data_IF_572178478751
#
_entry.id   IF_572178478751
#
_cell.length_a   1.000
_cell.length_b   1.000
_cell.length_c   1.000
_cell.angle_alpha   90.00
_cell.angle_beta   90.00
_cell.angle_gamma   90.00
#
_symmetry.space_group_name_H-M   'P 1'
#
loop_
_entity.id
_entity.type
_entity.pdbx_description
1 polymer ?
#
# COMPACT_ATOMS: atom_id res chain seq x y z
N UNK A 1 -18.50 -11.48 -3.59
CA UNK A 1 -17.23 -11.28 -3.49
C UNK A 1 -16.69 -12.06 -3.13
N UNK A 2 -16.04 -13.26 -4.07
CA UNK A 2 -15.21 -14.53 -4.18
C UNK A 2 -13.86 -13.54 -3.33
N UNK A 3 -12.98 -14.35 -2.35
CA UNK A 3 -11.76 -14.22 -2.11
C UNK A 3 -10.70 -15.50 -2.75
N UNK A 4 -9.89 -14.36 -3.52
CA UNK A 4 -9.36 -15.01 -4.79
C UNK A 4 -8.26 -16.16 -3.87
N UNK A 5 -7.87 -16.97 -4.15
CA UNK A 5 -6.49 -18.25 -3.69
C UNK A 5 -5.44 -17.31 -2.79
N UNK A 6 -5.18 -16.32 -4.25
CA UNK A 6 -4.08 -15.06 -3.54
C UNK A 6 -4.46 -14.36 -2.61
N UNK A 7 -5.70 -13.90 -2.48
CA UNK A 7 -5.92 -12.83 -1.16
C UNK A 7 -5.96 -13.91 -0.05
N UNK A 8 -6.26 -14.58 0.00
CA UNK A 8 -6.28 -16.11 1.01
C UNK A 8 -4.58 -16.07 1.75
N UNK A 9 -3.67 -16.58 0.79
CA UNK A 9 -2.26 -16.79 1.14
C UNK A 9 -1.93 -15.53 1.04
N UNK A 10 -2.30 -14.47 0.67
CA UNK A 10 -1.80 -13.28 0.97
C UNK A 10 -2.12 -12.72 2.80
N UNK A 11 -3.36 -13.15 3.13
CA UNK A 11 -3.54 -12.77 4.28
C UNK A 11 -3.63 -13.55 5.68
N UNK A 12 -2.80 -14.97 5.14
CA UNK A 12 -2.45 -16.47 6.10
C UNK A 12 -1.52 -15.45 6.60
N UNK A 13 -0.48 -15.11 5.52
CA UNK A 13 0.92 -14.50 5.51
C UNK A 13 1.29 -13.62 6.44
N UNK A 14 0.45 -12.08 6.33
CA UNK A 14 0.48 -10.81 6.98
C UNK A 14 -0.52 -11.37 9.05
N UNK A 15 -1.18 -12.77 8.54
CA UNK A 15 -1.52 -13.06 9.85
C UNK A 15 -0.83 -13.81 10.63
N UNK A 16 0.42 -14.93 9.86
CA UNK A 16 1.35 -15.47 10.47
C UNK A 16 2.48 -14.12 10.74
N UNK A 17 2.67 -13.48 10.13
CA UNK A 17 3.95 -12.26 11.12
C UNK A 17 3.11 -11.58 11.68
N UNK A 18 2.19 -11.37 11.80
CA UNK A 18 1.45 -10.41 13.01
C UNK A 18 1.38 -11.67 14.08
N UNK A 19 0.95 -12.55 14.15
CA UNK A 19 1.25 -13.02 15.30
C UNK A 19 2.35 -13.69 15.99
N UNK A 20 2.87 -13.82 14.72
CA UNK A 20 4.57 -14.02 15.86
C UNK A 20 5.13 -12.79 16.32
N UNK A 21 5.28 -11.74 15.49
CA UNK A 21 5.75 -10.58 16.47
C UNK A 21 5.11 -9.98 17.11
N UNK A 22 3.49 -10.18 17.38
CA UNK A 22 2.91 -9.97 18.69
C UNK A 22 3.54 -10.68 19.54
N UNK A 23 3.20 -12.29 19.56
CA UNK A 23 3.94 -12.83 20.59
C UNK A 23 5.07 -12.74 21.23
N UNK A 24 6.03 -12.26 20.20
CA UNK A 24 7.83 -11.99 20.80
C UNK A 24 7.42 -10.43 21.77
N UNK A 25 7.05 -9.62 21.32
CA UNK A 25 6.06 -7.95 22.11
C UNK A 25 5.68 -7.64 22.76
N UNK A 26 4.71 -8.48 23.24
CA UNK A 26 4.11 -8.18 24.12
C UNK A 26 2.81 -6.92 23.94
N UNK A 27 1.50 -6.53 24.37
CA UNK A 27 0.37 -6.10 24.53
C UNK A 27 0.72 -4.27 23.90
N UNK A 28 1.58 -3.72 25.03
CA UNK A 28 1.55 -2.30 25.11
C UNK A 28 2.54 -1.80 24.14
N UNK A 29 4.04 -2.88 23.68
CA UNK A 29 4.54 -2.39 22.08
C UNK A 29 3.98 -2.67 21.21
N UNK A 30 2.98 -3.73 21.03
CA UNK A 30 2.18 -3.82 20.15
C UNK A 30 0.75 -3.20 19.67
N UNK A 31 0.59 -2.63 20.24
CA UNK A 31 -0.61 -1.28 20.53
C UNK A 31 0.34 -0.29 19.92
N UNK A 32 1.27 0.05 20.49
CA UNK A 32 2.20 1.51 19.75
C UNK A 32 2.45 0.76 18.22
N UNK A 33 2.65 -0.37 17.39
CA UNK A 33 2.91 -0.46 16.17
C UNK A 33 1.61 -0.62 15.74
N UNK A 34 0.43 -0.86 15.88
CA UNK A 34 -1.28 -0.85 15.63
C UNK A 34 -1.01 1.24 14.86
N UNK A 35 -0.85 1.41 16.25
CA UNK A 35 -0.78 3.26 15.84
C UNK A 35 -0.09 3.95 14.98
N UNK A 36 1.38 3.57 15.05
CA UNK A 36 2.56 3.83 14.38
C UNK A 36 2.29 3.29 12.44
N UNK A 37 1.54 1.87 12.20
CA UNK A 37 1.57 1.80 11.32
C UNK A 37 0.12 2.22 10.39
N UNK A 38 -1.18 2.75 11.95
CA UNK A 38 -2.19 3.44 10.82
C UNK A 38 -1.62 5.51 10.49
N UNK A 39 -0.54 5.42 11.13
CA UNK A 39 0.51 6.78 11.09
C UNK A 39 0.54 6.67 9.74
N UNK A 40 1.50 5.68 9.22
CA UNK A 40 2.39 5.47 8.30
C UNK A 40 1.09 5.30 7.09
N UNK A 41 0.02 4.91 7.41
CA UNK A 41 -1.22 4.64 6.33
C UNK A 41 -1.65 5.82 6.09
N UNK A 42 -2.02 6.80 6.72
CA UNK A 42 -2.33 7.84 6.52
C UNK A 42 -1.00 8.86 5.89
N UNK A 43 0.30 9.16 6.63
CA UNK A 43 1.15 9.89 6.39
C UNK A 43 1.86 9.38 4.42
N UNK A 44 1.13 7.82 4.21
CA UNK A 44 1.40 7.88 2.95
C UNK A 44 0.21 8.32 1.94
N UNK A 45 -0.65 8.20 2.56
CA UNK A 45 -2.00 8.93 1.97
C UNK A 45 -1.81 10.31 1.27
N UNK A 46 -1.22 11.24 2.41
CA UNK A 46 -1.12 12.44 2.32
C UNK A 46 -0.07 12.89 1.23
N UNK A 47 1.30 12.00 1.50
CA UNK A 47 2.81 12.17 0.79
C UNK A 47 2.39 11.99 -0.89
N UNK A 48 1.68 10.73 -1.03
CA UNK A 48 1.01 10.43 -2.42
C UNK A 48 1.12 10.96 -3.32
N UNK A 49 0.01 12.37 -3.09
CA UNK A 49 -0.10 13.42 -4.10
C UNK A 49 1.00 14.35 -4.25
N UNK A 50 2.11 14.69 -3.29
CA UNK A 50 2.99 15.64 -2.91
C UNK A 50 4.26 14.55 -4.06
N UNK A 51 4.65 13.44 -3.63
CA UNK A 51 5.24 12.46 -4.33
C UNK A 51 4.99 12.51 -6.00
N UNK A 52 3.85 12.29 -6.32
CA UNK A 52 3.07 12.15 -8.10
C UNK A 52 3.16 13.25 -8.74
N UNK A 53 3.01 14.22 -7.75
CA UNK A 53 3.12 16.19 -8.24
C UNK A 53 4.63 16.25 -8.78
N UNK A 54 5.42 15.66 -7.56
CA UNK A 54 6.99 15.91 -8.15
C UNK A 54 7.34 15.21 -9.03
N UNK A 55 6.16 13.51 -9.46
CA UNK A 55 7.41 12.85 -10.54
C UNK A 55 7.11 13.16 -11.69
N UNK A 56 5.83 13.99 -12.04
CA UNK A 56 5.05 14.83 -13.11
C UNK A 56 6.23 15.72 -13.34
N UNK A 57 6.63 16.75 -12.31
CA UNK A 57 7.29 17.23 -12.95
C UNK A 57 9.22 16.87 -13.03
N UNK A 58 9.83 15.91 -13.11
CA UNK A 58 11.25 15.38 -13.26
C UNK A 58 10.67 15.04 -14.73
N UNK A 59 11.87 16.56 -15.50
CA UNK A 59 12.51 16.46 -16.57
C UNK A 59 12.91 15.17 -16.85
N UNK A 60 13.20 14.62 -17.52
CA UNK A 60 14.11 13.26 -18.10
C UNK A 60 14.12 13.34 -19.78
N UNK A 61 15.30 13.82 -19.85
CA UNK A 61 16.29 14.09 -21.35
C UNK A 61 15.58 14.99 -22.07
N UNK A 62 14.66 16.32 -21.54
CA UNK A 62 13.94 17.40 -22.18
C UNK A 62 12.66 16.81 -22.41
N UNK A 63 11.84 16.31 -22.07
CA UNK A 63 10.59 15.57 -22.53
C UNK A 63 10.09 15.37 -20.72
N UNK A 64 8.64 15.90 -20.27
CA UNK A 64 7.93 15.77 -19.36
C UNK A 64 7.63 14.36 -19.32
N UNK A 65 7.32 13.38 -18.10
CA UNK A 65 6.68 12.00 -17.81
C UNK A 65 5.53 11.85 -18.47
N UNK A 66 4.56 13.32 -18.97
CA UNK A 66 3.28 12.94 -19.44
C UNK A 66 3.54 13.18 -21.33
N UNK A 67 4.91 13.54 -21.70
CA UNK A 67 5.34 13.52 -23.14
C UNK A 67 5.91 12.27 -23.53
N UNK A 68 6.50 12.38 -23.10
CA UNK A 68 7.16 10.46 -22.72
C UNK A 68 5.80 9.69 -22.80
N UNK A 69 4.98 9.50 -22.17
CA UNK A 69 3.66 8.61 -22.22
C UNK A 69 2.70 8.75 -23.38
N UNK A 70 2.95 10.15 -23.72
CA UNK A 70 2.24 10.61 -24.75
C UNK A 70 2.82 9.70 -26.48
N UNK A 71 4.09 10.29 -26.58
CA UNK A 71 4.67 9.96 -27.38
C UNK A 71 4.95 8.26 -27.76
N UNK A 72 4.97 7.39 -26.78
CA UNK A 72 4.74 5.77 -26.52
C UNK A 72 3.48 5.51 -26.65
N UNK A 73 2.53 5.96 -27.11
CA UNK A 73 0.91 5.39 -27.78
C UNK A 73 1.03 5.54 -28.97
N UNK A 74 0.43 4.43 -29.34
CA UNK A 74 0.45 4.41 -30.84
C UNK A 74 -0.84 5.50 -31.48
N UNK A 75 -0.21 5.83 -33.07
CA UNK A 75 -1.23 6.63 -33.42
C UNK A 75 -2.76 6.98 -33.58
N UNK A 76 -3.24 5.87 -33.12
CA UNK A 76 -4.55 5.13 -33.36
C UNK A 76 -4.73 5.48 -32.18
N UNK A 77 -4.65 5.48 -30.63
CA UNK A 77 -4.80 5.61 -29.39
C UNK A 77 -4.15 7.07 -29.02
N UNK A 78 -4.05 8.39 -29.94
CA UNK A 78 -3.78 9.04 -29.59
C UNK A 78 -4.79 9.97 -29.30
N UNK A 79 -5.86 9.93 -30.00
CA UNK A 79 -7.38 10.53 -29.60
C UNK A 79 -7.88 10.19 -28.27
N UNK A 80 -7.63 9.06 -27.36
CA UNK A 80 -7.55 8.60 -26.40
C UNK A 80 -6.69 8.91 -25.03
N UNK A 81 -6.18 9.62 -25.09
CA UNK A 81 -4.92 10.15 -24.65
C UNK A 81 -5.59 10.71 -23.27
N UNK A 82 -6.51 11.49 -23.20
CA UNK A 82 -7.28 12.14 -22.12
C UNK A 82 -8.29 11.13 -21.12
N UNK A 83 -8.31 10.05 -22.35
CA UNK A 83 -8.64 8.91 -21.23
C UNK A 83 -8.16 8.10 -20.48
N UNK A 84 -6.77 7.94 -21.34
CA UNK A 84 -6.26 6.93 -20.50
C UNK A 84 -4.82 8.09 -19.75
N UNK A 85 -4.44 9.44 -19.97
CA UNK A 85 -3.57 9.69 -19.04
C UNK A 85 -4.12 9.64 -17.20
N UNK A 86 -5.54 10.05 -17.01
CA UNK A 86 -5.94 10.06 -15.97
C UNK A 86 -5.88 8.69 -14.98
N UNK A 87 -5.82 7.36 -16.10
CA UNK A 87 -5.98 6.06 -15.50
C UNK A 87 -4.77 5.79 -15.01
N UNK A 88 -3.38 5.78 -15.91
CA UNK A 88 -2.08 5.86 -15.70
C UNK A 88 -2.02 6.61 -14.47
N UNK A 89 -2.50 7.44 -13.69
CA UNK A 89 -2.36 8.89 -12.81
C UNK A 89 -2.90 7.75 -11.86
N UNK A 90 -3.89 6.96 -12.01
CA UNK A 90 -4.79 6.36 -11.02
C UNK A 90 -3.73 5.28 -10.25
N UNK A 91 -3.34 4.60 -11.55
CA UNK A 91 -2.20 3.29 -11.22
C UNK A 91 -0.61 3.19 -10.68
N UNK A 92 -0.43 4.34 -11.20
CA UNK A 92 1.32 5.53 -10.95
C UNK A 92 0.75 5.24 -9.36
N UNK A 93 -0.02 6.24 -8.95
CA UNK A 93 -0.78 6.79 -7.26
C UNK A 93 -0.75 5.32 -6.12
N UNK A 94 -1.64 4.75 -6.94
CA UNK A 94 -1.67 3.26 -6.05
C UNK A 94 0.02 2.99 -5.85
N UNK A 95 0.78 2.72 -6.83
CA UNK A 95 2.29 2.12 -6.84
C UNK A 95 2.83 2.70 -5.81
N UNK A 96 2.92 4.31 -5.91
CA UNK A 96 3.38 5.38 -5.16
C UNK A 96 3.45 5.46 -3.93
N UNK A 97 2.17 4.76 -3.50
CA UNK A 97 0.98 4.61 -2.00
C UNK A 97 1.82 3.71 -1.55
N UNK A 98 1.61 2.28 -2.01
CA UNK A 98 2.60 1.10 -1.53
C UNK A 98 3.92 1.31 -1.40
N UNK A 99 4.13 2.30 -2.47
CA UNK A 99 5.70 2.47 -2.15
C UNK A 99 6.64 3.05 -0.92
N UNK A 100 5.52 4.23 -0.57
CA UNK A 100 5.68 4.75 0.23
C UNK A 100 4.93 4.21 1.84
N UNK A 101 3.89 3.87 1.42
CA UNK A 101 3.56 2.84 2.71
C UNK A 101 4.53 1.98 3.15
N UNK A 102 5.25 1.32 2.63
CA UNK A 102 6.63 0.52 2.82
C UNK A 102 7.83 0.79 3.34
N UNK A 103 8.06 2.16 2.79
CA UNK A 103 8.67 2.86 3.62
C UNK A 103 9.00 3.66 4.39
N UNK A 104 7.66 4.13 5.07
CA UNK A 104 7.36 4.64 6.43
C UNK A 104 7.19 3.46 7.22
N UNK A 105 6.53 2.63 6.84
CA UNK A 105 7.16 1.39 7.54
C UNK A 105 7.95 0.86 7.91
N UNK A 106 8.80 0.83 6.62
CA UNK A 106 10.66 0.48 7.31
C UNK A 106 11.42 1.46 7.79
N UNK A 107 11.30 2.30 7.41
CA UNK A 107 11.64 3.92 8.45
C UNK A 107 10.93 3.81 10.04
N UNK A 108 9.50 3.54 9.91
CA UNK A 108 8.88 3.56 11.37
C UNK A 108 9.62 2.50 12.16
N UNK A 109 9.83 0.68 11.57
CA UNK A 109 10.86 -0.71 12.37
C UNK A 109 11.94 -0.22 12.78
N UNK A 110 12.96 0.90 11.91
CA UNK A 110 14.11 0.77 11.76
C UNK A 110 14.04 2.27 13.31
N UNK A 111 13.36 2.96 13.34
CA UNK A 111 13.58 4.46 14.40
C UNK A 111 12.82 3.77 15.46
N UNK A 112 11.40 3.53 15.15
CA UNK A 112 10.51 3.12 16.90
C UNK A 112 10.62 1.86 17.40
N UNK A 113 11.62 0.99 16.90
CA UNK A 113 11.89 -0.25 17.53
C UNK A 113 13.12 0.12 18.50
N UNK A 114 13.77 0.66 18.51
CA UNK A 114 14.93 1.21 19.42
C UNK A 114 14.43 1.93 20.47
N UNK A 115 13.52 2.72 20.16
CA UNK A 115 12.76 4.17 20.64
C UNK A 115 12.02 3.30 22.04
N UNK A 116 10.65 2.64 21.16
CA UNK A 116 10.02 1.38 22.02
C UNK A 116 11.02 0.84 22.91
N UNK A 117 12.06 -0.01 22.87
CA UNK A 117 12.27 -0.48 23.83
C UNK A 117 12.69 0.04 24.84
N UNK A 118 13.42 1.65 24.93
CA UNK A 118 13.78 2.42 26.18
C UNK A 118 12.29 2.72 26.84
N UNK A 119 11.15 3.34 26.53
CA UNK A 119 10.18 3.60 27.34
C UNK A 119 8.96 2.64 27.23
N UNK A 120 9.23 1.63 27.02
CA UNK A 120 7.78 0.63 27.72
C UNK A 120 8.45 -0.70 27.77
N UNK A 121 8.54 -0.45 29.29
CA UNK A 121 8.37 -1.61 30.09
C UNK A 121 7.66 -3.13 30.00
N UNK A 122 8.42 -4.04 29.80
CA UNK A 122 8.14 -5.32 30.09
C UNK A 122 6.86 -5.58 30.98
N UNK A 123 5.61 -6.17 30.45
CA UNK A 123 4.88 -6.77 31.42
C UNK A 123 4.82 -7.57 31.88
N UNK A 124 4.33 -7.42 33.66
CA UNK A 124 4.83 -8.41 34.84
C UNK A 124 4.30 -9.62 34.56
N UNK A 125 3.23 -9.99 33.73
CA UNK A 125 2.35 -11.07 33.62
C UNK A 125 2.78 -11.88 32.13
N UNK A 126 3.07 -13.22 32.32
CA UNK A 126 3.31 -13.73 31.14
C UNK A 126 2.63 -14.16 30.07
N UNK A 127 1.85 -14.64 31.23
CA UNK A 127 -0.06 -14.94 30.27
C UNK A 127 -0.37 -13.85 29.84
N UNK A 128 -0.48 -12.56 29.98
CA UNK A 128 -1.28 -11.50 29.65
C UNK A 128 -0.91 -11.12 28.59
N UNK A 129 0.53 -11.24 28.48
CA UNK A 129 1.69 -10.17 27.74
C UNK A 129 1.68 -11.42 26.17
N UNK A 130 1.56 -12.55 26.46
CA UNK A 130 1.37 -13.62 25.12
C UNK A 130 0.16 -13.55 24.58
N UNK A 131 -1.04 -13.49 25.36
CA UNK A 131 -2.14 -13.14 24.97
C UNK A 131 -2.62 -12.04 24.13
N UNK A 132 -2.43 -10.98 24.55
CA UNK A 132 -2.60 -9.77 24.51
C UNK A 132 -1.96 -9.22 23.55
N UNK A 133 -0.48 -9.78 23.23
CA UNK A 133 0.00 -9.45 21.98
C UNK A 133 0.12 -10.53 20.85
N UNK A 134 -0.26 -11.40 21.07
CA UNK A 134 -0.91 -12.45 19.82
C UNK A 134 -2.20 -11.60 19.49
N UNK A 135 -3.29 -11.19 19.73
CA UNK A 135 -4.42 -10.78 20.08
C UNK A 135 -4.01 -9.11 18.89
N UNK A 136 -3.14 -8.24 19.56
CA UNK A 136 -2.55 -7.32 18.78
C UNK A 136 -1.72 -7.43 17.72
N UNK A 137 -1.49 -8.60 17.91
CA UNK A 137 -0.31 -8.78 16.09
C UNK A 137 -1.27 -9.39 15.26
N UNK A 138 -2.01 -10.26 15.39
CA UNK A 138 -3.45 -10.56 14.58
C UNK A 138 -3.65 -9.19 13.75
N UNK A 139 -4.52 -8.40 15.11
CA UNK A 139 -5.34 -7.12 14.15
C UNK A 139 -4.16 -6.41 13.56
N UNK A 140 -2.82 -5.91 13.96
CA UNK A 140 -1.68 -5.59 13.12
C UNK A 140 -1.24 -6.42 11.47
N UNK A 141 -1.39 -7.49 11.71
CA UNK A 141 -1.44 -8.28 10.34
C UNK A 141 -3.11 -8.29 9.59
N UNK A 142 -4.00 -7.88 9.66
CA UNK A 142 -5.02 -7.49 9.53
C UNK A 142 -5.36 -6.70 8.74
N UNK A 143 -4.38 -5.62 9.58
CA UNK A 143 -4.48 -4.10 9.33
C UNK A 143 -3.67 -3.69 8.12
N UNK A 144 -2.63 -4.32 7.90
CA UNK A 144 -1.56 -4.36 6.59
C UNK A 144 -2.14 -5.30 5.69
N UNK A 145 -2.93 -5.90 5.99
CA UNK A 145 -3.34 -6.57 4.77
C UNK A 145 -4.64 -6.24 4.30
N UNK A 146 -5.38 -5.02 4.79
CA UNK A 146 -6.64 -4.38 4.83
C UNK A 146 -6.12 -3.08 3.70
N UNK A 147 -5.00 -2.63 4.19
CA UNK A 147 -4.27 -1.51 3.73
C UNK A 147 -3.48 -1.54 2.36
N UNK A 148 -3.27 -2.88 2.03
CA UNK A 148 -2.16 -3.28 0.87
C UNK A 148 -3.41 -3.24 -0.03
N UNK A 149 -4.71 -4.24 0.55
CA UNK A 149 -5.60 -5.00 -0.51
C UNK A 149 -6.50 -3.78 -0.78
N UNK A 150 -7.07 -2.66 -0.09
CA UNK A 150 -7.76 -1.98 -0.98
C UNK A 150 -7.58 -1.16 -1.90
N UNK A 151 -6.26 -0.17 -1.64
CA UNK A 151 -5.47 -0.19 -3.20
C UNK A 151 -5.53 -1.19 -4.87
N UNK A 152 -5.11 -2.13 -4.28
CA UNK A 152 -5.45 -3.40 -5.71
C UNK A 152 -6.96 -3.30 -6.11
N UNK A 153 -7.99 -3.65 -4.91
CA UNK A 153 -9.23 -3.57 -5.30
C UNK A 153 -9.99 -1.86 -6.47
N UNK A 154 -9.47 -1.26 -6.03
CA UNK A 154 -9.34 -0.04 -6.48
C UNK A 154 -8.75 0.28 -8.10
N UNK A 155 -7.31 -0.49 -8.29
CA UNK A 155 -6.70 -1.11 -9.53
C UNK A 155 -7.74 -1.60 -10.23
N UNK A 156 -8.24 -2.90 -10.08
CA UNK A 156 -8.90 -3.88 -10.30
C UNK A 156 -10.33 -3.37 -10.92
N UNK A 157 -11.12 -2.39 -9.95
CA UNK A 157 -12.00 -1.88 -10.46
C UNK A 157 -11.94 -0.70 -11.73
N UNK A 158 -10.65 0.17 -11.83
CA UNK A 158 -9.89 0.88 -12.52
C UNK A 158 -9.57 0.04 -13.82
N UNK A 159 -9.03 -1.00 -14.11
CA UNK A 159 -8.61 -2.23 -15.22
C UNK A 159 -10.05 -2.30 -15.73
N UNK A 160 -11.11 -3.06 -14.96
CA UNK A 160 -12.33 -3.31 -15.62
C UNK A 160 -13.38 -2.74 -16.42
N UNK A 161 -12.61 -1.44 -15.34
CA UNK A 161 -13.51 -0.24 -16.45
C UNK A 161 -12.71 0.34 -17.95
N UNK A 162 -11.32 0.26 -17.99
CA UNK A 162 -11.01 -0.09 -19.14
C UNK A 162 -11.15 -0.67 -20.06
N UNK A 163 -10.60 -1.94 -19.87
CA UNK A 163 -11.39 -3.57 -20.64
C UNK A 163 -12.80 -2.81 -20.99
N UNK A 164 -13.52 -2.50 -20.21
CA UNK A 164 -15.04 -1.59 -21.05
C UNK A 164 -15.34 -0.53 -21.93
N UNK A 165 -13.96 0.10 -21.87
CA UNK A 165 -13.83 1.15 -22.98
C UNK A 165 -13.77 0.28 -24.55
N UNK A 166 -14.50 0.43 -25.27
CA UNK A 166 -14.70 -0.09 -26.63
C UNK A 166 -14.14 0.71 -27.43
N UNK A 167 -12.95 0.49 -27.87
CA UNK A 167 -12.47 0.94 -29.45
C UNK A 167 -12.87 0.82 -30.25
N UNK A 168 -13.41 1.07 -31.34
CA UNK A 168 -13.92 0.96 -32.49
C UNK A 168 -14.53 -0.42 -33.03
N UNK A 169 -15.03 -0.49 -31.94
CA UNK A 169 -15.72 -2.52 -32.07
C UNK A 169 -14.83 -3.05 -31.68
N UNK A 170 -13.64 -3.08 -31.25
CA UNK A 170 -12.88 -4.15 -31.44
C UNK A 170 -12.08 -4.21 -29.63
N UNK A 171 -12.35 -5.69 -29.58
CA UNK A 171 -11.89 -5.79 -27.62
C UNK A 171 -10.57 -5.49 -27.52
N UNK A 172 -10.05 -4.58 -26.89
CA UNK A 172 -8.33 -4.45 -26.45
C UNK A 172 -8.29 -5.29 -25.32
N UNK A 173 -7.34 -6.78 -26.13
CA UNK A 173 -7.45 -7.85 -25.53
C UNK A 173 -5.56 -8.30 -24.71
#
# INVERSE_FOLDING_TARGET
MTLTSSALIGLGICLLFGLLFGLHRGVKRSVLRIVLLLLCAVGAFFLRDVVIGALWQIDMDGQTFEEMLVSGLPEEMAGLADKIVPIINIIVGIVVYILLFLVLQFLSWLIVFPICKIFVKRDKSEATRRLGGMLTGLLAGLLVFYILEVPMLGLTDTILKLSDVEVDGQKVT
#
